data_IF_962424363969
#
_entry.id   IF_962424363969
#
_cell.length_a   1.000
_cell.length_b   1.000
_cell.length_c   1.000
_cell.angle_alpha   90.00
_cell.angle_beta   90.00
_cell.angle_gamma   90.00
#
_symmetry.space_group_name_H-M   'P 1'
#
loop_
_entity.id
_entity.type
_entity.pdbx_description
1 polymer ?
#
# COMPACT_ATOMS: atom_id res chain seq x y z
N UNK A 1 23.47 18.47 26.48
CA UNK A 1 21.85 18.82 26.16
C UNK A 1 21.98 18.92 24.65
N UNK A 2 21.79 17.76 23.58
CA UNK A 2 21.90 18.26 21.96
C UNK A 2 20.78 18.89 22.22
N UNK A 3 20.75 20.63 21.10
CA UNK A 3 19.74 20.91 20.63
C UNK A 3 18.98 19.89 19.88
N UNK A 4 17.31 19.91 20.24
CA UNK A 4 16.50 19.67 18.80
C UNK A 4 16.86 19.87 17.60
N UNK A 5 17.07 18.94 16.70
CA UNK A 5 16.93 19.59 15.11
C UNK A 5 15.80 20.72 15.21
N UNK A 6 15.80 21.79 14.59
CA UNK A 6 14.88 22.83 14.14
C UNK A 6 13.97 21.84 12.88
N UNK A 7 12.58 22.03 13.63
CA UNK A 7 11.53 21.48 12.53
C UNK A 7 11.73 22.04 10.91
N UNK A 8 11.63 21.21 10.01
CA UNK A 8 11.79 21.65 8.55
C UNK A 8 10.60 21.13 8.24
N UNK A 9 10.10 21.52 6.84
CA UNK A 9 9.59 21.20 5.74
C UNK A 9 9.43 19.79 5.50
N UNK A 10 10.93 19.06 5.30
CA UNK A 10 10.76 17.75 5.43
C UNK A 10 10.91 16.77 6.78
N UNK A 11 11.00 16.89 8.14
CA UNK A 11 10.91 16.37 9.04
C UNK A 11 9.24 16.65 9.33
N UNK A 12 9.21 17.72 8.96
CA UNK A 12 7.03 17.42 9.08
C UNK A 12 6.64 16.59 8.01
N UNK A 13 6.95 16.40 6.79
CA UNK A 13 6.50 15.61 6.13
C UNK A 13 6.72 14.11 6.44
N UNK A 14 7.82 13.77 7.10
CA UNK A 14 7.83 12.12 7.33
C UNK A 14 7.22 12.28 8.85
N UNK A 15 6.97 12.73 9.98
CA UNK A 15 6.11 12.88 10.47
C UNK A 15 4.94 12.32 10.42
N UNK A 16 3.69 13.48 8.91
CA UNK A 16 3.05 13.28 8.95
C UNK A 16 3.06 11.72 8.25
N UNK A 17 3.83 11.34 7.47
CA UNK A 17 3.78 9.97 6.93
C UNK A 17 4.29 9.01 8.07
N UNK A 18 4.71 8.87 9.06
CA UNK A 18 4.93 8.08 10.22
C UNK A 18 3.35 7.98 10.77
N UNK A 19 2.63 9.10 10.83
CA UNK A 19 1.06 8.79 11.54
C UNK A 19 -0.04 8.20 10.79
N UNK A 20 0.16 9.10 9.54
CA UNK A 20 -0.63 7.77 8.43
C UNK A 20 -0.43 6.10 8.79
N UNK A 21 0.66 5.70 8.86
CA UNK A 21 1.01 4.56 9.25
C UNK A 21 0.78 4.22 10.57
N UNK A 22 0.79 4.89 11.29
CA UNK A 22 -0.16 4.59 12.54
C UNK A 22 -1.30 4.60 12.75
N UNK A 23 -2.15 5.36 12.24
CA UNK A 23 -3.63 5.78 12.31
C UNK A 23 -4.71 4.50 11.52
N UNK A 24 -4.04 4.51 10.44
CA UNK A 24 -4.71 3.28 9.42
C UNK A 24 -6.30 3.53 9.07
N UNK A 25 -6.66 4.81 9.26
CA UNK A 25 -7.42 5.68 8.86
C UNK A 25 -8.01 6.07 7.22
N UNK A 26 -6.92 6.46 6.31
CA UNK A 26 -6.84 6.57 5.67
C UNK A 26 -7.03 8.26 5.43
N UNK A 27 -6.79 8.94 6.33
CA UNK A 27 -7.31 10.53 6.60
C UNK A 27 -5.58 11.70 6.52
N UNK A 28 -5.72 12.41 5.77
CA UNK A 28 -4.18 12.93 5.61
C UNK A 28 -4.02 13.46 7.31
N UNK A 29 -2.85 13.41 8.41
CA UNK A 29 -3.00 14.06 9.13
C UNK A 29 -2.32 15.72 9.52
N UNK A 30 -3.61 16.54 9.92
CA UNK A 30 -3.30 17.65 10.00
C UNK A 30 -2.93 18.55 11.74
N UNK A 31 -2.97 17.56 12.27
CA UNK A 31 -3.07 17.75 13.58
C UNK A 31 -1.43 17.40 14.24
N UNK A 32 -0.13 17.69 13.29
CA UNK A 32 1.01 17.60 13.76
C UNK A 32 1.70 19.42 13.45
N UNK A 33 2.13 19.29 15.00
CA UNK A 33 2.81 20.43 14.89
C UNK A 33 4.00 21.11 13.82
N UNK A 34 3.80 22.40 13.48
CA UNK A 34 4.33 22.88 12.50
C UNK A 34 4.07 22.43 11.46
N UNK A 35 2.66 21.77 10.70
CA UNK A 35 2.48 21.44 9.40
C UNK A 35 2.23 23.22 9.33
N UNK A 36 1.46 24.27 9.82
CA UNK A 36 0.65 25.56 9.57
C UNK A 36 2.00 26.39 8.99
N UNK A 37 3.44 25.95 9.74
CA UNK A 37 4.26 26.67 9.33
C UNK A 37 5.29 26.37 7.91
N UNK A 38 4.62 25.41 7.67
CA UNK A 38 5.60 24.50 6.22
C UNK A 38 4.93 24.03 5.74
N UNK A 39 3.19 24.03 4.94
CA UNK A 39 2.37 23.32 4.32
C UNK A 39 1.11 24.43 4.25
N UNK A 40 0.94 25.24 2.71
CA UNK A 40 -0.04 25.55 2.54
C UNK A 40 -1.46 25.30 2.83
N UNK A 41 -1.77 24.55 4.01
CA UNK A 41 -3.01 23.85 4.29
C UNK A 41 -3.39 22.63 3.42
N UNK A 42 -4.10 21.86 3.27
CA UNK A 42 -4.39 20.19 2.65
C UNK A 42 -4.13 19.79 1.45
N UNK A 43 -4.06 20.84 0.41
CA UNK A 43 -3.78 20.90 -1.05
C UNK A 43 -2.53 20.79 -1.03
N UNK A 44 -1.39 21.41 -0.30
CA UNK A 44 -0.04 21.36 0.00
C UNK A 44 0.45 19.91 0.23
N UNK A 45 0.10 19.95 0.89
CA UNK A 45 0.01 18.46 2.13
C UNK A 45 -0.29 17.40 1.20
N UNK A 46 -1.30 17.18 0.52
CA UNK A 46 -2.04 16.27 -0.63
C UNK A 46 -0.98 16.15 -2.26
N UNK A 47 -0.22 17.09 -2.44
CA UNK A 47 0.40 17.08 -3.12
C UNK A 47 1.60 16.91 -3.15
N UNK A 48 2.40 17.06 -1.52
CA UNK A 48 3.41 16.10 -0.85
C UNK A 48 3.40 14.68 -0.58
N UNK A 49 2.33 14.16 -0.33
CA UNK A 49 1.88 12.77 -0.30
C UNK A 49 2.07 12.31 -1.63
N UNK A 50 1.02 12.87 -2.84
CA UNK A 50 1.29 12.22 -4.09
C UNK A 50 2.37 12.12 -4.57
N UNK A 51 3.30 13.46 -4.52
CA UNK A 51 4.65 13.27 -5.05
C UNK A 51 5.72 12.45 -4.07
N UNK A 52 5.58 11.70 -3.05
CA UNK A 52 6.23 11.08 -2.28
C UNK A 52 5.93 9.65 -2.50
N UNK A 53 4.72 9.22 -3.08
CA UNK A 53 4.18 7.99 -3.72
C UNK A 53 4.66 7.79 -4.67
N UNK A 54 4.80 8.46 -5.61
CA UNK A 54 4.99 9.07 -7.30
C UNK A 54 6.58 8.44 -7.04
N UNK A 55 7.76 9.35 -6.36
CA UNK A 55 9.32 8.88 -5.70
C UNK A 55 9.52 7.37 -5.75
N UNK A 56 8.50 7.19 -4.40
CA UNK A 56 8.55 5.71 -4.05
C UNK A 56 8.34 4.35 -5.21
N UNK A 57 7.18 4.81 -5.71
CA UNK A 57 6.95 4.00 -6.68
C UNK A 57 8.26 3.57 -7.67
N UNK A 58 8.54 4.43 -7.95
CA UNK A 58 9.53 4.84 -9.30
C UNK A 58 11.15 4.29 -8.44
N UNK A 59 11.36 4.71 -7.46
CA UNK A 59 12.23 3.54 -6.72
C UNK A 59 11.97 2.25 -6.59
N UNK A 60 11.07 1.76 -6.40
CA UNK A 60 10.36 0.52 -5.99
C UNK A 60 10.41 -0.61 -7.87
N UNK A 61 10.15 0.30 -8.59
CA UNK A 61 10.73 0.20 -10.13
C UNK A 61 11.78 -0.36 -10.43
N UNK A 62 12.48 0.70 -10.41
CA UNK A 62 14.08 0.31 -10.64
C UNK A 62 14.47 -0.92 -9.79
N UNK A 63 14.69 -1.17 -8.61
CA UNK A 63 14.97 -1.70 -7.78
C UNK A 63 14.12 -3.64 -8.47
N UNK A 64 13.35 -3.05 -8.98
CA UNK A 64 12.76 -4.33 -9.26
C UNK A 64 13.37 -4.78 -9.88
N UNK A 65 13.35 -4.09 -11.36
CA UNK A 65 13.91 -4.34 -12.41
C UNK A 65 15.60 -4.31 -12.99
N UNK A 66 16.44 -4.41 -11.75
CA UNK A 66 18.06 -4.22 -12.03
C UNK A 66 18.15 -5.38 -11.83
N UNK A 67 17.80 -6.67 -11.71
CA UNK A 67 18.61 -8.00 -12.29
C UNK A 67 18.21 -8.39 -13.52
N UNK A 68 17.51 -7.23 -14.00
CA UNK A 68 16.60 -8.06 -15.74
C UNK A 68 15.95 -9.54 -15.74
N UNK A 69 15.10 -8.97 -14.83
CA UNK A 69 14.02 -10.27 -15.02
C UNK A 69 13.59 -10.14 -16.55
N UNK A 70 13.71 -11.76 -16.70
CA UNK A 70 12.77 -12.22 -17.41
C UNK A 70 10.71 -11.92 -17.93
N UNK A 71 10.19 -12.31 -17.18
CA UNK A 71 9.11 -11.29 -17.01
C UNK A 71 9.37 -9.80 -16.19
N UNK A 72 9.06 -8.79 -17.19
CA UNK A 72 9.18 -7.49 -16.74
C UNK A 72 7.39 -7.01 -16.05
N UNK A 73 7.05 -7.48 -16.59
CA UNK A 73 5.27 -6.98 -16.27
C UNK A 73 5.26 -7.38 -15.23
N UNK A 74 5.62 -9.35 -14.53
CA UNK A 74 5.15 -9.37 -12.98
C UNK A 74 5.87 -8.94 -12.14
N UNK A 75 8.06 -8.65 -13.23
CA UNK A 75 8.22 -7.33 -11.66
C UNK A 75 7.86 -5.93 -11.81
N UNK A 76 7.05 -5.66 -12.25
CA UNK A 76 6.69 -4.27 -12.16
C UNK A 76 5.25 -4.56 -11.33
N UNK A 77 4.64 -5.69 -11.62
CA UNK A 77 3.40 -5.36 -10.34
C UNK A 77 3.58 -5.87 -9.40
N UNK A 78 5.33 -6.50 -8.59
CA UNK A 78 5.86 -6.98 -7.70
C UNK A 78 6.63 -5.33 -7.01
N UNK A 79 6.99 -4.94 -7.62
CA UNK A 79 7.50 -3.70 -7.46
C UNK A 79 6.33 -2.47 -6.84
N UNK A 80 5.71 -2.72 -7.49
CA UNK A 80 3.71 -2.09 -6.85
C UNK A 80 3.91 -2.66 -5.70
N UNK A 81 3.31 -3.86 -5.53
CA UNK A 81 3.18 -4.48 -4.31
C UNK A 81 4.43 -4.21 -3.17
N UNK A 82 4.92 -4.01 -3.76
CA UNK A 82 6.20 -3.53 -2.06
C UNK A 82 6.05 -2.25 -2.25
N UNK A 83 6.24 -1.79 -3.03
CA UNK A 83 5.75 0.32 -2.62
C UNK A 83 4.53 0.03 -2.19
N UNK A 84 3.33 -0.44 -1.88
CA UNK A 84 2.06 -0.18 -1.47
C UNK A 84 2.61 -0.23 0.02
N UNK A 85 3.26 -1.97 -0.14
CA UNK A 85 3.60 -2.60 1.33
C UNK A 85 4.29 -1.72 2.26
N UNK A 86 5.29 -0.95 1.36
CA UNK A 86 6.00 0.19 2.58
C UNK A 86 5.24 1.33 2.76
N UNK A 87 5.19 1.98 2.16
CA UNK A 87 4.08 3.30 2.12
C UNK A 87 2.02 2.86 2.54
N UNK A 88 2.12 1.72 3.04
CA UNK A 88 0.43 1.74 2.80
C UNK A 88 -0.41 2.60 3.69
N UNK A 89 0.05 3.09 4.75
CA UNK A 89 -0.84 4.59 5.11
C UNK A 89 -0.83 5.41 3.90
N UNK A 90 0.00 5.67 3.30
CA UNK A 90 0.10 6.50 2.12
C UNK A 90 -0.65 6.12 1.06
N UNK A 91 -0.75 4.94 1.20
CA UNK A 91 -1.77 4.77 -0.25
C UNK A 91 -3.28 4.24 0.17
N UNK A 92 -3.39 4.02 1.86
CA UNK A 92 -4.61 4.18 2.20
C UNK A 92 -5.04 5.66 1.45
N UNK A 93 -4.51 7.27 2.40
CA UNK A 93 -4.48 8.39 1.90
C UNK A 93 -5.07 8.38 0.65
N UNK A 94 -4.23 8.35 -0.07
CA UNK A 94 -4.52 8.06 -2.00
C UNK A 94 -5.78 7.63 -2.03
N UNK A 95 -5.94 6.25 -2.15
CA UNK A 95 -7.66 5.80 -2.19
C UNK A 95 -8.43 6.20 -1.85
N UNK A 96 -8.72 7.21 -0.47
CA UNK A 96 -9.48 8.15 0.02
C UNK A 96 -9.83 9.29 -0.90
N UNK A 97 -8.53 9.81 -0.72
CA UNK A 97 -8.67 11.19 -1.85
C UNK A 97 -8.87 10.98 -3.12
N UNK A 98 -8.98 9.52 -3.45
CA UNK A 98 -9.68 9.06 -5.08
C UNK A 98 -10.83 9.11 -5.32
N UNK A 99 -11.48 8.56 -4.23
CA UNK A 99 -13.04 8.37 -3.52
C UNK A 99 -14.07 9.84 -3.48
N UNK A 100 -13.03 10.13 -2.70
CA UNK A 100 -14.07 11.32 -1.64
C UNK A 100 -12.81 12.55 -1.68
N UNK A 101 -12.59 12.97 -2.74
CA UNK A 101 -11.61 14.59 -2.60
C UNK A 101 -12.20 15.72 -2.51
N UNK A 102 -11.59 16.44 -1.66
CA UNK A 102 -12.16 17.31 -0.69
C UNK A 102 -12.28 19.08 -1.47
N UNK A 103 -11.55 18.64 -2.56
CA UNK A 103 -11.34 20.15 -3.89
C UNK A 103 -10.92 19.45 -4.98
N UNK A 104 -11.74 20.32 -5.85
CA UNK A 104 -11.15 19.80 -7.08
C UNK A 104 -10.10 19.71 -8.08
N UNK A 105 -9.10 20.60 -6.89
CA UNK A 105 -7.44 20.91 -6.92
C UNK A 105 -6.89 19.59 -6.80
N UNK A 106 -7.44 18.77 -5.76
CA UNK A 106 -6.93 17.75 -5.17
C UNK A 106 -7.08 16.44 -6.11
N UNK A 107 -8.53 16.50 -6.76
CA UNK A 107 -9.18 15.28 -7.50
C UNK A 107 -8.15 15.43 -8.84
N UNK A 108 -7.93 16.62 -9.31
CA UNK A 108 -7.09 16.51 -10.38
C UNK A 108 -5.87 16.18 -10.60
N UNK A 109 -5.35 16.65 -8.83
CA UNK A 109 -3.58 16.06 -8.69
C UNK A 109 -3.56 15.00 -8.39
N UNK A 110 -4.51 13.96 -8.00
CA UNK A 110 -4.97 12.59 -7.71
C UNK A 110 -4.88 11.43 -9.14
N UNK A 111 -6.22 11.91 -9.95
CA UNK A 111 -6.03 11.73 -11.57
C UNK A 111 -4.33 11.68 -12.59
N UNK A 112 -4.16 12.95 -12.17
CA UNK A 112 -2.85 13.35 -12.98
C UNK A 112 -1.35 12.62 -12.49
N UNK A 113 -1.63 12.16 -11.22
CA UNK A 113 -0.46 11.07 -10.31
C UNK A 113 -0.05 9.86 -10.98
N UNK A 114 -2.00 9.78 -10.96
CA UNK A 114 -2.15 7.98 -11.29
C UNK A 114 -1.94 7.46 -12.84
N UNK A 115 -2.35 8.59 -13.73
CA UNK A 115 -1.89 8.61 -15.27
C UNK A 115 -0.38 8.51 -15.03
N UNK A 116 0.58 9.56 -14.41
CA UNK A 116 1.31 9.17 -14.76
C UNK A 116 2.32 7.95 -13.96
N UNK A 117 2.31 8.03 -12.62
CA UNK A 117 2.33 6.35 -12.34
C UNK A 117 2.22 5.27 -12.91
N UNK A 118 0.79 4.91 -13.65
CA UNK A 118 0.52 4.33 -14.88
C UNK A 118 1.43 4.03 -15.45
N UNK A 119 1.58 4.98 -16.97
CA UNK A 119 2.49 5.09 -17.69
C UNK A 119 4.00 5.14 -17.61
N UNK A 120 4.21 5.02 -16.01
CA UNK A 120 5.80 4.87 -15.61
C UNK A 120 5.96 3.21 -15.62
N UNK A 121 4.80 2.31 -15.15
CA UNK A 121 4.81 0.93 -14.91
C UNK A 121 5.06 0.57 -16.12
N UNK A 122 4.06 1.07 -17.01
CA UNK A 122 3.69 0.08 -18.77
C UNK A 122 5.48 0.45 -19.29
N UNK A 123 5.99 1.71 -19.08
CA UNK A 123 7.36 1.66 -19.59
C UNK A 123 8.08 1.20 -19.14
N UNK A 124 8.33 0.71 -17.47
CA UNK A 124 9.39 0.04 -16.61
C UNK A 124 9.32 -1.51 -17.42
N UNK A 125 7.54 -2.17 -17.61
CA UNK A 125 7.55 -3.30 -17.91
C UNK A 125 8.19 -3.74 -19.67
N UNK A 126 8.22 -2.11 -20.51
CA UNK A 126 8.29 -2.67 -21.48
C UNK A 126 7.43 -2.61 -22.83
N UNK A 127 6.03 -2.19 -22.20
CA UNK A 127 4.88 -1.88 -22.95
C UNK A 127 4.20 -1.05 -23.28
N UNK A 128 4.72 -0.03 -23.23
CA UNK A 128 4.87 1.47 -23.64
C UNK A 128 6.28 2.35 -23.91
N UNK A 129 6.34 3.26 -24.86
CA UNK A 129 7.61 4.16 -25.16
C UNK A 129 7.40 5.63 -25.02
N UNK A 130 5.90 6.06 -24.36
CA UNK A 130 6.15 7.34 -23.80
C UNK A 130 4.65 7.83 -22.68
N UNK A 131 4.47 8.62 -22.33
CA UNK A 131 3.29 9.28 -21.30
C UNK A 131 2.43 9.39 -21.92
N UNK A 132 1.39 8.72 -22.75
CA UNK A 132 0.27 8.88 -23.12
C UNK A 132 -0.67 8.01 -22.41
N UNK A 133 -2.02 8.27 -23.07
CA UNK A 133 -3.48 7.15 -22.26
C UNK A 133 -3.25 6.02 -22.89
N UNK A 134 -2.64 5.04 -24.10
CA UNK A 134 -3.08 4.41 -24.02
C UNK A 134 -1.29 3.58 -22.98
N UNK A 135 -0.40 3.84 -22.47
CA UNK A 135 0.78 3.23 -21.63
C UNK A 135 -0.27 3.28 -19.93
N UNK A 136 -0.94 4.45 -20.00
CA UNK A 136 -2.07 4.74 -18.18
C UNK A 136 -2.60 3.74 -18.29
N UNK A 137 -3.63 3.06 -19.70
CA UNK A 137 -4.34 1.62 -19.45
C UNK A 137 -3.68 0.50 -19.67
N UNK A 138 -2.52 0.56 -19.72
CA UNK A 138 -1.67 -1.00 -19.36
C UNK A 138 -1.21 -0.79 -18.10
N UNK A 139 -0.43 0.06 -17.53
CA UNK A 139 0.16 -0.03 -15.94
C UNK A 139 -1.39 0.43 -14.90
N UNK A 140 -2.44 0.79 -15.57
CA UNK A 140 -3.73 0.39 -14.70
C UNK A 140 -4.29 -0.79 -14.12
N UNK A 141 -4.07 -1.70 -15.57
CA UNK A 141 -3.92 -2.82 -15.41
C UNK A 141 -3.24 -3.66 -14.58
N UNK A 142 -2.13 -3.42 -14.55
CA UNK A 142 -0.96 -3.90 -13.61
C UNK A 142 -1.20 -3.63 -12.31
N UNK A 143 -1.88 -2.19 -11.60
CA UNK A 143 -2.30 -1.67 -10.26
C UNK A 143 -3.24 -2.88 -9.89
N UNK A 144 -4.28 -3.02 -11.09
CA UNK A 144 -5.46 -3.32 -10.80
C UNK A 144 -5.06 -4.88 -10.34
N UNK A 145 -4.44 -6.09 -11.61
CA UNK A 145 -3.74 -7.08 -10.44
C UNK A 145 -3.18 -7.27 -9.47
N UNK A 146 -2.17 -6.10 -9.29
CA UNK A 146 -1.70 -6.45 -7.70
C UNK A 146 -2.29 -6.27 -6.74
N UNK A 147 -3.61 -5.59 -6.61
CA UNK A 147 -4.79 -5.21 -5.80
C UNK A 147 -5.55 -6.70 -5.43
N UNK A 148 -5.86 -6.87 -6.46
CA UNK A 148 -6.37 -8.36 -6.59
C UNK A 148 -5.80 -9.30 -5.75
N UNK A 149 -4.31 -9.26 -6.08
CA UNK A 149 -2.96 -10.09 -5.40
C UNK A 149 -3.40 -9.91 -3.61
N UNK A 150 -3.25 -8.61 -3.19
CA UNK A 150 -3.52 -8.07 -2.29
C UNK A 150 -4.23 -8.26 -1.14
N UNK A 151 -5.51 -8.26 -2.38
CA UNK A 151 -6.53 -9.18 -1.68
C UNK A 151 -6.56 -10.19 -0.60
N UNK A 152 -6.20 -10.98 -1.75
CA UNK A 152 -6.40 -12.72 -1.99
C UNK A 152 -5.04 -13.16 -0.95
N UNK A 153 -4.19 -12.35 -0.62
CA UNK A 153 -3.73 -12.98 0.70
C UNK A 153 -3.55 -12.33 1.73
N UNK A 154 -4.40 -10.89 1.94
CA UNK A 154 -5.41 -10.49 3.25
C UNK A 154 -6.29 -11.63 3.76
N UNK A 155 -7.44 -12.21 2.43
CA UNK A 155 -8.00 -13.20 2.83
C UNK A 155 -7.48 -13.75 3.20
N UNK A 156 -6.58 -15.19 2.65
CA UNK A 156 -5.87 -16.16 3.70
C UNK A 156 -5.11 -16.26 4.69
N UNK A 157 -4.60 -14.80 4.89
CA UNK A 157 -3.94 -14.79 6.19
C UNK A 157 -4.88 -14.79 7.55
N UNK A 158 -6.28 -13.91 7.03
CA UNK A 158 -7.09 -13.42 8.03
C UNK A 158 -8.10 -15.06 8.04
N UNK A 159 -7.91 -15.88 7.90
CA UNK A 159 -8.30 -17.11 7.76
C UNK A 159 -7.45 -18.06 8.38
N UNK A 160 -6.75 -17.94 10.20
CA UNK A 160 -6.55 -18.56 10.58
C UNK A 160 -7.45 -19.82 11.38
N UNK A 161 -9.12 -19.70 11.44
CA UNK A 161 -9.97 -20.14 12.25
C UNK A 161 -10.62 -21.37 11.97
N UNK A 162 -10.81 -21.29 10.38
CA UNK A 162 -10.96 -22.94 10.08
C UNK A 162 -9.87 -23.98 10.30
N UNK A 163 -8.54 -23.27 10.34
CA UNK A 163 -7.33 -24.43 10.61
C UNK A 163 -7.40 -24.84 12.31
N UNK A 164 -7.89 -23.92 12.86
CA UNK A 164 -8.08 -24.76 14.36
C UNK A 164 -8.83 -25.13 14.64
N UNK A 165 -10.35 -24.76 13.95
CA UNK A 165 -11.48 -25.88 14.13
C UNK A 165 -11.31 -27.16 13.77
N UNK A 166 -10.59 -27.28 12.38
CA UNK A 166 -10.18 -28.25 11.92
C UNK A 166 -9.51 -29.69 12.92
N UNK A 167 -8.32 -28.65 13.20
CA UNK A 167 -7.46 -29.48 14.76
C UNK A 167 -8.05 -30.05 15.25
N UNK A 168 -9.28 -29.27 16.19
CA UNK A 168 -9.91 -29.22 17.55
C UNK A 168 -10.92 -30.53 17.23
N UNK A 169 -11.54 -30.63 16.06
CA UNK A 169 -12.65 -31.51 15.36
C UNK A 169 -12.27 -32.58 15.36
N UNK A 170 -10.65 -33.41 14.89
CA UNK A 170 -9.48 -33.50 14.58
C UNK A 170 -9.49 -34.79 15.83
N UNK A 171 -8.91 -33.99 17.04
CA UNK A 171 -8.65 -34.36 18.50
C UNK A 171 -9.70 -34.70 19.12
N UNK A 172 -11.04 -34.35 18.70
CA UNK A 172 -12.21 -34.53 19.50
C UNK A 172 -12.76 -35.90 19.14
N UNK A 173 -12.75 -36.49 17.51
CA UNK A 173 -12.65 -37.60 17.24
C UNK A 173 -11.73 -38.47 17.60
N UNK A 174 -10.42 -38.37 17.57
CA UNK A 174 -9.79 -39.29 17.54
C UNK A 174 -9.35 -39.61 19.34
N UNK A 175 -9.76 -38.46 20.23
CA UNK A 175 -9.68 -38.80 22.22
C UNK A 175 -10.96 -39.26 22.31
N UNK A 176 -11.92 -39.77 21.94
CA UNK A 176 -12.88 -40.71 22.47
C UNK A 176 -13.05 -41.99 22.30
N UNK A 177 -11.51 -42.39 21.42
CA UNK A 177 -11.57 -43.58 21.26
C UNK A 177 -10.67 -44.54 22.17
N UNK A 178 -10.71 -44.49 23.48
CA UNK A 178 -10.01 -44.71 25.11
C UNK A 178 -10.63 -44.58 26.26
N UNK A 179 -11.62 -45.74 26.83
CA UNK A 179 -11.59 -45.70 28.59
C UNK A 179 -13.07 -46.82 28.65
N UNK A 180 -12.89 -48.14 28.35
CA UNK A 180 -14.35 -49.19 29.60
C UNK A 180 -13.18 -50.17 29.68
N UNK A 181 -12.91 -50.25 30.92
CA UNK A 181 -12.58 -51.70 31.71
C UNK A 181 -13.78 -51.37 32.39
N UNK A 182 -14.45 -53.04 31.88
CA UNK A 182 -15.54 -53.43 32.75
C UNK A 182 -15.08 -54.70 33.59
N UNK A 183 -15.03 -54.36 35.07
CA UNK A 183 -15.12 -55.35 36.18
C UNK A 183 -15.54 -55.03 37.36
N UNK A 184 -16.69 -55.26 37.67
CA UNK A 184 -17.08 -55.98 38.86
C UNK A 184 -18.40 -56.37 39.08
N UNK A 185 -19.30 -57.58 38.86
CA UNK A 185 -19.57 -58.59 39.99
C UNK A 185 -19.65 -60.08 39.54
#
# INVERSE_FOLDING_TARGET
MKAEPKPSRASVLHAVIDTTLARRDGQIPTDIEGIDNFFDGIEDLASALLLRWHTRLIASLERGLSDEPEDREEAVIEAWRHATWIYWGVRMVIDELTENPPTETIAEAVRMTARNDWAAMAIAAGLASGFDEPAARVGHRMELEARRRNQLERSTARDPHERGFLIRLKDAIIGRASTSPLSDT
#
